data_IF_208022312306
#
_entry.id   IF_208022312306
#
_cell.length_a   1.000
_cell.length_b   1.000
_cell.length_c   1.000
_cell.angle_alpha   90.00
_cell.angle_beta   90.00
_cell.angle_gamma   90.00
#
_symmetry.space_group_name_H-M   'P 1'
#
loop_
_entity.id
_entity.type
_entity.pdbx_description
1 polymer ?
#
# COMPACT_ATOMS: atom_id res chain seq x y z
N UNK A 1 -20.12 13.77 1.37
CA UNK A 1 -19.01 14.13 2.42
C UNK A 1 -19.29 12.55 3.36
N UNK A 2 -18.41 12.09 3.81
CA UNK A 2 -18.53 10.67 4.43
C UNK A 2 -19.34 10.39 5.23
N UNK A 3 -19.36 11.87 6.14
CA UNK A 3 -20.23 11.80 7.57
C UNK A 3 -22.00 12.11 7.04
N UNK A 4 -22.04 12.62 6.00
CA UNK A 4 -23.68 12.44 5.56
C UNK A 4 -24.23 11.19 5.40
N UNK A 5 -23.08 10.23 5.21
CA UNK A 5 -22.96 8.65 4.74
C UNK A 5 -23.32 7.75 5.73
N UNK A 6 -23.19 8.33 7.14
CA UNK A 6 -23.11 7.64 8.57
C UNK A 6 -21.89 7.40 8.53
N UNK A 7 -20.15 7.51 8.09
CA UNK A 7 -19.25 7.39 8.66
C UNK A 7 -19.04 8.46 9.92
N UNK A 8 -18.99 8.20 11.28
CA UNK A 8 -19.06 8.43 12.75
C UNK A 8 -17.69 8.16 13.33
N UNK A 9 -17.24 9.51 14.15
CA UNK A 9 -16.24 9.36 15.42
C UNK A 9 -16.26 8.17 16.57
N UNK A 10 -18.08 8.20 16.53
CA UNK A 10 -18.22 7.38 18.24
C UNK A 10 -18.47 5.75 17.46
N UNK A 11 -18.83 5.34 16.37
CA UNK A 11 -19.04 4.03 15.67
C UNK A 11 -17.76 3.50 16.39
N UNK A 12 -17.65 2.06 16.78
CA UNK A 12 -17.00 1.70 16.85
C UNK A 12 -16.54 0.45 16.07
N UNK A 13 -16.89 0.91 14.87
CA UNK A 13 -16.72 0.01 13.28
C UNK A 13 -17.16 1.08 12.23
N UNK A 14 -16.37 0.99 11.55
CA UNK A 14 -17.01 1.97 10.44
C UNK A 14 -17.11 1.68 8.83
N UNK A 15 -16.60 0.33 8.91
CA UNK A 15 -16.43 -0.38 7.84
C UNK A 15 -17.63 -0.75 6.75
N UNK A 16 -18.78 -0.73 7.04
CA UNK A 16 -19.96 -1.01 6.46
C UNK A 16 -20.36 -0.10 5.91
N UNK A 17 -20.19 1.57 6.58
CA UNK A 17 -20.84 2.97 5.89
C UNK A 17 -19.57 3.20 5.19
N UNK A 18 -18.28 3.00 5.09
CA UNK A 18 -17.43 3.68 4.37
C UNK A 18 -17.69 2.74 2.72
N UNK A 19 -17.87 1.23 3.00
CA UNK A 19 -17.87 0.15 1.89
C UNK A 19 -19.25 0.48 1.20
N UNK A 20 -20.16 1.01 2.09
CA UNK A 20 -21.57 1.68 1.38
C UNK A 20 -21.22 2.29 0.80
N UNK A 21 -20.82 3.30 1.18
CA UNK A 21 -20.72 4.70 0.10
C UNK A 21 -19.23 4.79 -1.03
N UNK A 22 -18.67 3.77 -0.83
CA UNK A 22 -17.73 3.74 -1.50
C UNK A 22 -18.24 2.68 -3.26
N UNK A 23 -19.52 1.93 -2.43
CA UNK A 23 -20.00 1.14 -3.42
C UNK A 23 -21.13 2.30 -4.60
N UNK A 24 -21.59 3.13 -3.29
CA UNK A 24 -22.88 3.96 -4.07
C UNK A 24 -21.88 5.11 -4.77
N UNK A 25 -20.71 5.25 -4.25
CA UNK A 25 -19.84 6.33 -5.96
C UNK A 25 -19.41 5.70 -7.11
N UNK A 26 -19.04 4.32 -6.82
CA UNK A 26 -19.06 3.73 -8.08
C UNK A 26 -20.17 3.37 -8.82
N UNK A 27 -21.34 2.77 -8.30
CA UNK A 27 -22.38 2.49 -9.18
C UNK A 27 -22.95 4.23 -9.48
N UNK A 28 -22.95 5.54 -9.03
CA UNK A 28 -22.89 6.55 -9.55
C UNK A 28 -21.87 7.07 -11.11
N UNK A 29 -21.12 6.44 -11.16
CA UNK A 29 -19.90 6.62 -12.22
C UNK A 29 -18.93 6.91 -11.42
N UNK A 30 -18.42 7.36 -10.49
CA UNK A 30 -17.31 7.73 -9.91
C UNK A 30 -17.80 8.94 -9.45
N UNK A 31 -16.27 9.11 -8.21
CA UNK A 31 -16.30 10.16 -7.91
C UNK A 31 -15.38 10.39 -6.41
N UNK A 32 -15.26 11.80 -5.61
CA UNK A 32 -14.57 12.19 -4.56
C UNK A 32 -15.31 11.44 -3.35
N UNK A 33 -14.73 10.55 -2.20
CA UNK A 33 -15.40 10.89 -1.30
C UNK A 33 -14.32 11.57 -0.36
N UNK A 34 -14.94 12.47 0.63
CA UNK A 34 -13.89 13.15 1.13
C UNK A 34 -14.67 12.90 2.81
N UNK A 35 -13.33 12.53 3.33
CA UNK A 35 -12.92 12.39 5.30
C UNK A 35 -12.77 13.26 5.87
N UNK A 36 -13.83 14.20 6.48
CA UNK A 36 -13.48 15.02 7.53
C UNK A 36 -12.67 14.80 8.37
N UNK A 37 -11.94 15.78 9.33
CA UNK A 37 -11.18 15.60 10.50
C UNK A 37 -12.12 14.82 11.36
N UNK A 38 -10.61 13.94 11.89
CA UNK A 38 -11.22 12.93 12.79
C UNK A 38 -11.12 11.82 12.98
N UNK A 39 -10.90 11.12 13.83
CA UNK A 39 -10.20 9.46 14.12
C UNK A 39 -11.64 8.20 14.15
N UNK A 40 -11.72 7.96 13.01
CA UNK A 40 -12.92 6.72 12.50
C UNK A 40 -12.25 5.35 12.83
N UNK A 41 -12.78 4.31 13.44
CA UNK A 41 -12.41 3.20 13.54
C UNK A 41 -13.02 2.49 12.57
N UNK A 42 -11.88 1.31 12.71
CA UNK A 42 -12.03 0.12 11.86
C UNK A 42 -11.77 -1.06 12.38
N UNK A 43 -12.35 -2.44 12.86
CA UNK A 43 -12.74 -3.04 13.21
C UNK A 43 -12.12 -4.43 12.28
N UNK A 44 -10.71 -4.86 12.60
CA UNK A 44 -10.08 -5.96 11.75
C UNK A 44 -11.07 -7.39 11.87
N UNK A 45 -11.51 -7.56 12.83
CA UNK A 45 -12.31 -8.50 13.49
C UNK A 45 -13.32 -8.70 12.15
N UNK A 46 -14.04 -7.65 12.00
CA UNK A 46 -15.55 -7.86 11.55
C UNK A 46 -14.66 -7.67 10.24
N UNK A 47 -13.89 -7.81 9.21
CA UNK A 47 -13.74 -7.52 8.09
C UNK A 47 -14.55 -9.01 7.31
N UNK A 48 -15.40 -8.83 6.30
CA UNK A 48 -16.05 -9.47 5.57
C UNK A 48 -16.01 -9.62 4.31
N UNK A 49 -15.09 -8.86 3.37
CA UNK A 49 -14.89 -9.26 2.36
C UNK A 49 -13.76 -10.13 1.83
N UNK A 50 -13.99 -11.36 1.02
CA UNK A 50 -13.28 -12.26 0.60
C UNK A 50 -12.72 -12.14 -0.36
N UNK A 51 -11.68 -11.66 -0.91
CA UNK A 51 -10.57 -11.18 -2.07
C UNK A 51 -9.80 -12.25 -2.90
N UNK A 52 -9.35 -13.06 -1.46
CA UNK A 52 -8.75 -14.21 -2.28
C UNK A 52 -9.08 -15.44 -1.21
N UNK A 53 -8.30 -16.77 -1.08
CA UNK A 53 -8.62 -17.81 -0.29
C UNK A 53 -7.82 -17.32 1.11
N UNK A 54 -7.18 -16.25 0.76
CA UNK A 54 -6.81 -15.90 2.44
C UNK A 54 -6.32 -14.42 2.55
N UNK A 55 -7.12 -13.66 1.59
CA UNK A 55 -6.90 -12.08 2.12
C UNK A 55 -8.30 -11.68 2.35
N UNK A 56 -8.64 -10.94 2.90
CA UNK A 56 -9.88 -9.99 3.17
C UNK A 56 -9.52 -8.84 3.63
N UNK A 57 -10.18 -8.20 3.14
CA UNK A 57 -10.46 -6.97 2.80
C UNK A 57 -11.63 -6.12 4.58
N UNK A 58 -10.80 -4.96 5.00
CA UNK A 58 -11.88 -4.20 5.46
C UNK A 58 -13.07 -3.34 4.70
N UNK A 59 -12.11 -2.71 4.09
CA UNK A 59 -13.05 -2.04 2.65
C UNK A 59 -12.41 -2.59 1.63
N UNK A 60 -13.40 -2.65 0.05
CA UNK A 60 -13.20 -2.73 -1.36
C UNK A 60 -13.17 -1.85 -2.02
N UNK A 61 -11.90 -1.64 -2.46
CA UNK A 61 -11.73 -0.17 -3.72
C UNK A 61 -12.35 -0.43 -5.23
N UNK A 62 -13.20 0.42 -5.34
CA UNK A 62 -13.60 0.21 -6.89
C UNK A 62 -12.94 1.70 -8.10
N UNK A 63 -13.20 1.10 -9.20
CA UNK A 63 -12.89 2.26 -10.34
C UNK A 63 -13.61 3.14 -9.92
N UNK A 64 -12.57 4.85 -10.31
CA UNK A 64 -13.01 5.89 -10.40
C UNK A 64 -13.72 6.07 -8.66
N UNK A 65 -13.33 5.36 -7.53
CA UNK A 65 -13.71 6.44 -6.25
C UNK A 65 -12.39 6.67 -5.83
N UNK A 66 -12.31 7.89 -5.75
CA UNK A 66 -10.75 8.81 -5.17
C UNK A 66 -11.20 8.77 -3.26
N UNK A 67 -10.59 9.08 -2.02
CA UNK A 67 -10.66 9.12 -1.15
C UNK A 67 -9.95 10.42 -0.86
N UNK A 68 -10.42 11.32 0.23
CA UNK A 68 -9.69 12.23 0.51
C UNK A 68 -9.80 12.55 2.04
N UNK A 69 -9.15 12.94 2.62
CA UNK A 69 -9.09 13.36 3.68
C UNK A 69 -8.87 15.16 4.08
N UNK A 70 -9.31 15.91 4.90
CA UNK A 70 -9.40 16.71 5.12
C UNK A 70 -8.20 17.29 5.48
N UNK A 71 -7.27 16.48 5.98
CA UNK A 71 -6.21 17.11 6.76
C UNK A 71 -5.90 15.62 7.01
N UNK A 72 -3.85 15.86 6.64
CA UNK A 72 -3.00 14.55 6.27
C UNK A 72 -2.73 14.17 8.01
N UNK A 73 -2.92 14.68 8.90
CA UNK A 73 -2.56 14.32 10.25
C UNK A 73 -4.02 14.21 11.04
N UNK A 74 -4.93 14.94 11.02
CA UNK A 74 -6.13 14.91 12.09
C UNK A 74 -7.25 14.50 11.44
N UNK A 75 -7.22 13.89 10.20
CA UNK A 75 -7.99 12.66 9.55
C UNK A 75 -7.52 11.30 9.89
N UNK A 76 -7.65 10.62 10.91
CA UNK A 76 -7.35 9.45 10.80
C UNK A 76 -8.70 8.25 10.53
N UNK A 77 -7.62 7.34 10.23
CA UNK A 77 -8.45 5.71 9.77
C UNK A 77 -7.82 4.51 11.11
N UNK A 78 -8.24 4.80 11.79
CA UNK A 78 -7.82 3.96 12.72
C UNK A 78 -8.27 2.58 12.81
N UNK A 79 -7.17 1.41 12.58
CA UNK A 79 -7.49 0.02 12.53
C UNK A 79 -7.07 -0.55 14.07
N UNK A 80 -8.38 -1.75 14.41
CA UNK A 80 -7.77 -2.08 15.66
C UNK A 80 -8.05 -3.51 15.68
N UNK A 81 -7.54 -4.08 16.37
CA UNK A 81 -8.05 -5.67 16.27
C UNK A 81 -7.11 -6.70 15.85
N UNK A 82 -7.09 -7.69 15.81
CA UNK A 82 -6.48 -8.75 15.01
C UNK A 82 -6.59 -8.80 13.52
N UNK A 83 -5.56 -8.59 12.80
CA UNK A 83 -5.34 -8.97 11.40
C UNK A 83 -5.39 -10.03 10.82
N UNK A 84 -5.28 -10.92 11.26
CA UNK A 84 -5.51 -12.12 10.62
C UNK A 84 -6.70 -12.86 9.93
N UNK A 85 -7.52 -12.17 10.19
CA UNK A 85 -9.00 -11.76 9.26
C UNK A 85 -9.02 -10.99 8.27
N UNK A 86 -8.50 -9.30 8.62
CA UNK A 86 -8.40 -8.34 8.05
C UNK A 86 -6.88 -8.04 7.11
N UNK A 87 -7.18 -8.86 6.08
CA UNK A 87 -5.69 -8.44 6.15
C UNK A 87 -5.13 -7.21 5.61
N UNK A 88 -6.15 -6.24 4.96
CA UNK A 88 -5.93 -4.69 4.66
C UNK A 88 -7.04 -4.18 4.69
N UNK A 89 -6.54 -2.76 5.25
CA UNK A 89 -7.83 -1.52 5.35
C UNK A 89 -8.53 -1.32 4.03
N UNK A 90 -7.79 -0.94 2.97
CA UNK A 90 -8.56 -1.04 0.92
C UNK A 90 -7.74 -1.92 0.42
N UNK A 91 -8.38 -2.40 0.21
CA UNK A 91 -8.26 -3.62 -0.85
C UNK A 91 -8.98 -3.83 -1.93
N UNK A 92 -7.72 -4.16 -3.67
CA UNK A 92 -8.64 -4.91 -4.48
C UNK A 92 -7.68 -5.90 -5.19
N UNK A 93 -8.58 -6.97 -5.67
CA UNK A 93 -7.75 -7.54 -6.31
C UNK A 93 -8.02 -8.33 -7.40
N UNK A 94 -7.41 -7.72 -8.73
CA UNK A 94 -8.07 -8.14 -10.54
C UNK A 94 -8.47 -9.26 -10.16
N UNK A 95 -7.74 -10.46 -9.94
CA UNK A 95 -7.92 -11.91 -10.50
C UNK A 95 -9.14 -12.33 -9.47
N UNK A 96 -9.52 -11.57 -9.00
CA UNK A 96 -11.03 -11.99 -8.07
C UNK A 96 -12.31 -11.06 -7.98
N UNK A 97 -12.11 -10.32 -8.32
CA UNK A 97 -12.65 -8.95 -9.30
C UNK A 97 -13.14 -9.46 -10.75
N UNK A 98 -11.93 -10.03 -11.53
CA UNK A 98 -11.64 -9.99 -12.81
C UNK A 98 -12.07 -8.57 -13.67
N UNK A 99 -11.28 -7.90 -12.63
CA UNK A 99 -11.93 -5.99 -13.28
C UNK A 99 -10.15 -5.23 -12.66
N UNK A 100 -9.22 -4.16 -13.19
CA UNK A 100 -8.43 -3.75 -13.52
C UNK A 100 -9.20 -2.37 -12.63
N UNK A 101 -8.20 -2.64 -11.44
CA UNK A 101 -8.98 -0.99 -10.80
C UNK A 101 -8.04 0.21 -11.20
N UNK A 102 -9.55 1.35 -12.08
CA UNK A 102 -9.01 2.39 -12.41
C UNK A 102 -8.89 3.57 -11.77
N UNK A 103 -8.26 4.78 -11.58
CA UNK A 103 -8.33 6.46 -11.44
C UNK A 103 -9.01 5.93 -9.98
N UNK A 104 -8.53 5.06 -9.28
CA UNK A 104 -8.55 5.24 -7.66
C UNK A 104 -7.89 5.89 -6.65
N UNK A 105 -7.73 6.68 -6.48
CA UNK A 105 -6.73 7.74 -5.96
C UNK A 105 -6.98 7.74 -3.96
N UNK A 106 -5.71 7.83 -3.49
CA UNK A 106 -5.68 8.03 -2.36
C UNK A 106 -5.05 9.18 -1.67
N UNK A 107 -5.45 10.04 -0.83
CA UNK A 107 -4.63 11.05 -0.47
C UNK A 107 -5.02 11.99 0.65
N UNK A 108 -4.68 12.93 1.72
CA UNK A 108 -4.52 13.50 2.24
C UNK A 108 -5.04 13.50 3.86
N UNK A 109 -4.80 11.89 4.50
CA UNK A 109 -5.04 11.52 5.75
C UNK A 109 -4.55 10.49 6.08
N UNK A 110 -4.31 9.78 7.70
CA UNK A 110 -3.86 9.12 8.42
C UNK A 110 -4.10 8.06 8.40
N UNK A 111 -3.47 6.12 7.68
CA UNK A 111 -3.88 4.89 8.61
C UNK A 111 -2.77 4.76 9.41
N UNK A 112 -3.61 4.81 10.69
CA UNK A 112 -2.86 4.28 11.94
C UNK A 112 -3.09 2.82 12.37
N UNK A 113 -2.34 1.58 12.55
CA UNK A 113 -2.40 0.25 12.61
C UNK A 113 -1.49 0.50 13.71
N UNK A 114 -1.73 1.61 15.08
CA UNK A 114 -0.63 1.06 16.03
C UNK A 114 -1.55 -0.05 16.86
N UNK A 115 -2.47 -0.27 17.39
CA UNK A 115 -3.62 -1.46 17.65
C UNK A 115 -3.58 -2.09 17.16
N UNK A 116 -3.60 -2.63 15.73
CA UNK A 116 -3.62 -3.75 15.01
C UNK A 116 -2.13 -4.81 15.35
N UNK A 117 -2.86 -6.19 15.69
CA UNK A 117 -2.44 -7.28 15.85
C UNK A 117 -2.31 -7.62 15.11
N UNK A 118 -1.01 -9.09 14.64
CA UNK A 118 -0.44 -10.36 13.82
C UNK A 118 0.24 -10.81 15.11
N UNK A 119 -0.19 -11.82 15.71
CA UNK A 119 0.62 -13.06 15.98
C UNK A 119 1.60 -13.46 15.70
N UNK A 120 1.46 -14.13 14.69
CA UNK A 120 2.68 -14.33 13.59
C UNK A 120 2.82 -13.74 12.20
N UNK A 121 3.37 -13.74 11.41
CA UNK A 121 3.85 -12.75 10.17
C UNK A 121 3.38 -13.72 8.94
N UNK A 122 2.04 -13.29 8.30
CA UNK A 122 1.31 -13.61 7.13
C UNK A 122 1.07 -12.93 5.76
N UNK A 123 1.71 -11.82 6.03
CA UNK A 123 1.89 -11.27 5.06
C UNK A 123 0.12 -10.19 5.27
N UNK A 124 -0.13 -10.53 6.30
CA UNK A 124 -1.57 -9.19 6.45
C UNK A 124 -1.71 -8.56 7.74
N UNK A 125 -3.02 -7.34 7.69
CA UNK A 125 -2.06 -6.13 8.17
C UNK A 125 -1.78 -5.03 6.98
N UNK A 126 -2.20 -5.07 5.98
CA UNK A 126 -1.54 -4.19 5.31
C UNK A 126 -2.76 -2.78 5.94
N UNK A 127 -1.99 -1.61 5.26
CA UNK A 127 -3.04 -0.23 5.22
C UNK A 127 -3.51 -0.45 3.49
N UNK A 128 -3.23 -0.43 2.25
CA UNK A 128 -3.96 -0.79 1.28
C UNK A 128 -2.64 -2.45 0.48
N UNK A 129 -3.45 -3.12 -0.08
CA UNK A 129 -3.02 -4.19 -0.85
C UNK A 129 -4.17 -3.94 -2.03
N UNK A 130 -3.32 -3.81 -3.47
CA UNK A 130 -4.39 -3.58 -4.86
C UNK A 130 -2.90 -4.30 -5.58
N UNK A 131 -3.97 -5.53 -6.33
CA UNK A 131 -3.10 -5.81 -6.99
C UNK A 131 -4.19 -5.88 -8.65
N UNK A 132 -3.33 -5.32 -9.35
CA UNK A 132 -3.99 -5.04 -10.52
C UNK A 132 -4.42 -3.50 -11.49
N UNK A 133 -3.48 -2.68 -10.94
CA UNK A 133 -4.27 -1.35 -10.77
C UNK A 133 -3.60 -0.13 -12.20
N UNK A 134 -4.27 0.50 -12.73
CA UNK A 134 -3.94 1.64 -13.66
C UNK A 134 -4.28 2.78 -13.28
N UNK A 135 -3.46 3.97 -13.44
CA UNK A 135 -4.30 5.54 -13.61
C UNK A 135 -4.15 5.38 -12.37
N UNK A 136 -3.91 5.65 -11.10
CA UNK A 136 -3.66 5.91 -9.74
C UNK A 136 -2.66 6.21 -9.17
N UNK A 137 -3.29 7.45 -7.84
CA UNK A 137 -2.58 8.01 -7.35
C UNK A 137 -2.46 8.16 -5.67
N UNK A 138 -1.19 7.52 -4.85
CA UNK A 138 -1.21 7.46 -3.32
C UNK A 138 -0.24 8.72 -3.08
N UNK A 139 -1.03 9.61 -2.87
CA UNK A 139 0.09 10.98 -2.29
C UNK A 139 -0.46 11.48 -0.69
N UNK A 140 0.55 12.47 0.00
CA UNK A 140 -0.01 12.89 1.22
C UNK A 140 -0.19 11.79 2.10
N UNK A 141 0.22 10.69 2.34
CA UNK A 141 -0.67 9.96 3.20
C UNK A 141 0.76 9.77 4.58
N UNK A 142 0.07 9.30 5.28
CA UNK A 142 0.73 8.83 6.74
C UNK A 142 0.22 7.32 6.91
N UNK A 143 0.87 6.42 7.00
CA UNK A 143 0.75 5.43 6.83
C UNK A 143 1.69 4.46 8.51
N UNK A 144 0.79 4.06 9.92
CA UNK A 144 1.55 4.05 10.90
C UNK A 144 1.42 2.92 11.45
N UNK A 145 2.67 2.05 11.24
CA UNK A 145 2.33 0.88 12.87
C UNK A 145 1.66 -0.36 12.25
N UNK A 146 2.30 0.02 10.71
CA UNK A 146 1.11 -1.28 10.30
C UNK A 146 1.45 -2.89 10.66
N UNK A 147 1.35 -3.85 10.77
CA UNK A 147 1.91 -5.05 10.72
C UNK A 147 2.51 -5.87 9.43
N UNK A 148 1.96 -5.74 8.96
CA UNK A 148 2.67 -6.59 7.45
C UNK A 148 3.34 -4.67 6.41
N UNK A 149 3.53 -5.40 5.12
CA UNK A 149 3.63 -3.99 4.29
C UNK A 149 2.95 -3.05 4.19
N UNK A 150 3.02 -1.68 4.85
CA UNK A 150 2.26 -0.93 4.28
C UNK A 150 0.99 -0.57 3.33
N UNK A 151 2.43 0.19 2.56
CA UNK A 151 1.64 -0.07 0.82
C UNK A 151 2.13 -0.76 0.12
N UNK A 152 1.30 -2.07 0.01
CA UNK A 152 1.61 -3.21 -1.23
C UNK A 152 0.96 -3.20 -2.45
N UNK A 153 1.29 -3.08 -3.46
CA UNK A 153 0.77 -2.93 -4.65
C UNK A 153 1.57 -4.02 -5.88
N UNK A 154 0.89 -5.10 -6.63
CA UNK A 154 0.89 -6.05 -7.51
C UNK A 154 0.55 -5.45 -8.66
N UNK A 155 1.12 -5.61 -9.76
CA UNK A 155 0.62 -5.58 -11.29
C UNK A 155 0.44 -3.70 -11.40
N UNK A 156 1.03 -2.67 -11.35
CA UNK A 156 0.85 -1.82 -11.60
C UNK A 156 1.19 -1.00 -12.66
N UNK A 157 0.56 -0.08 -13.53
CA UNK A 157 0.39 0.40 -14.39
C UNK A 157 0.47 2.09 -14.60
N UNK A 158 1.12 3.27 -14.60
CA UNK A 158 1.27 4.41 -14.70
C UNK A 158 0.54 4.70 -13.36
N UNK A 159 1.05 4.30 -12.05
CA UNK A 159 0.97 4.90 -10.84
C UNK A 159 1.80 5.93 -10.09
N UNK A 160 1.21 6.66 -9.54
CA UNK A 160 2.43 7.71 -8.36
C UNK A 160 2.03 7.70 -7.30
N UNK A 161 3.14 6.89 -6.45
CA UNK A 161 3.14 7.33 -5.06
C UNK A 161 4.21 8.74 -4.63
N UNK A 162 4.00 9.69 -4.01
CA UNK A 162 4.31 10.61 -4.03
C UNK A 162 4.05 10.99 -2.26
N UNK A 163 5.14 11.49 -1.63
CA UNK A 163 4.90 12.54 -0.58
C UNK A 163 4.00 11.70 0.79
N UNK A 164 4.51 10.42 0.73
CA UNK A 164 4.08 9.49 2.10
C UNK A 164 4.88 9.14 2.55
N UNK A 165 4.73 9.24 3.93
CA UNK A 165 5.11 9.17 5.30
C UNK A 165 4.62 7.61 5.94
N UNK A 166 5.86 6.87 6.35
CA UNK A 166 5.79 5.62 6.72
C UNK A 166 6.36 5.30 7.82
N UNK A 167 6.10 5.16 9.15
CA UNK A 167 6.37 4.65 10.29
C UNK A 167 6.34 3.52 10.79
N UNK A 168 7.33 2.43 10.79
CA UNK A 168 7.02 0.75 11.25
C UNK A 168 6.29 0.06 10.29
N UNK A 169 6.43 0.46 8.79
CA UNK A 169 5.48 -0.19 8.14
C UNK A 169 6.48 -1.85 8.33
N UNK A 170 5.54 -2.96 8.29
CA UNK A 170 6.24 -4.31 8.41
C UNK A 170 6.56 -4.77 10.14
N UNK A 171 5.62 -3.80 10.76
CA UNK A 171 6.47 -4.29 12.43
C UNK A 171 6.49 -5.82 12.82
N UNK A 172 5.62 -5.90 12.12
CA UNK A 172 5.43 -7.62 12.84
C UNK A 172 6.38 -8.49 11.69
N UNK A 173 7.25 -8.32 10.91
CA UNK A 173 8.01 -8.94 10.25
C UNK A 173 9.25 -9.62 11.02
N UNK A 174 9.25 -11.18 11.26
CA UNK A 174 10.12 -11.85 11.94
C UNK A 174 11.03 -12.78 11.12
N UNK A 175 11.95 -11.43 9.79
CA UNK A 175 13.08 -12.36 9.29
C UNK A 175 12.38 -13.62 7.91
N UNK A 176 11.16 -14.03 8.10
CA UNK A 176 10.48 -15.15 7.55
C UNK A 176 10.06 -14.45 5.72
N UNK A 177 10.28 -15.03 4.84
CA UNK A 177 9.51 -14.51 3.91
C UNK A 177 9.89 -12.83 3.14
N UNK A 178 9.38 -13.06 2.07
CA UNK A 178 9.35 -11.95 1.27
C UNK A 178 8.56 -10.81 1.94
N UNK A 179 8.02 -9.28 2.00
CA UNK A 179 7.46 -8.44 2.43
C UNK A 179 7.66 -7.92 3.39
N UNK A 180 7.03 -7.34 4.61
CA UNK A 180 7.00 -6.39 6.02
C UNK A 180 7.88 -5.09 5.29
N UNK A 181 7.92 -4.27 4.22
CA UNK A 181 8.63 -3.02 3.66
C UNK A 181 7.36 -2.21 4.01
N UNK A 182 8.16 -0.78 4.10
CA UNK A 182 7.42 0.51 4.16
C UNK A 182 6.69 0.61 2.39
N UNK A 183 6.66 0.62 1.34
CA UNK A 183 6.45 0.46 0.22
C UNK A 183 6.88 -1.11 -0.22
N UNK A 184 6.23 -2.21 -1.01
CA UNK A 184 5.84 -3.37 -1.68
C UNK A 184 5.59 -3.36 -2.89
N UNK A 185 6.02 -3.28 -4.04
CA UNK A 185 6.07 -3.49 -5.18
C UNK A 185 6.15 -4.63 -5.67
N UNK A 186 5.25 -5.48 -6.38
CA UNK A 186 5.40 -6.60 -7.38
C UNK A 186 5.23 -6.34 -8.42
N UNK A 187 6.52 -6.74 -9.14
CA UNK A 187 6.57 -6.24 -10.54
C UNK A 187 6.94 -7.30 -11.26
N UNK A 188 7.36 -7.29 -12.53
CA UNK A 188 7.00 -8.77 -13.62
C UNK A 188 6.22 -9.36 -13.96
N UNK A 189 4.86 -8.60 -13.52
CA UNK A 189 2.98 -9.13 -13.71
C UNK A 189 2.47 -9.41 -15.04
N UNK A 190 3.10 -7.61 -15.24
CA UNK A 190 3.07 -6.95 -16.99
C UNK A 190 3.91 -6.80 -17.74
N UNK A 191 3.69 -6.24 -18.78
CA UNK A 191 4.63 -5.90 -20.09
C UNK A 191 4.90 -4.65 -19.72
N UNK A 192 4.07 -4.17 -19.29
CA UNK A 192 4.41 -2.35 -19.29
C UNK A 192 3.90 -2.09 -17.48
N UNK A 193 5.11 -1.65 -16.53
CA UNK A 193 4.68 -1.27 -15.37
C UNK A 193 5.06 -0.33 -14.98
N UNK A 194 4.82 0.70 -15.58
CA UNK A 194 5.15 2.36 -15.40
C UNK A 194 5.04 2.95 -13.81
N UNK A 195 5.57 3.36 -13.38
CA UNK A 195 5.50 3.73 -11.56
C UNK A 195 6.54 4.30 -11.17
N UNK A 196 5.93 6.18 -10.23
CA UNK A 196 7.49 6.59 -9.61
C UNK A 196 6.76 6.53 -8.34
N UNK A 197 7.73 6.20 -7.52
CA UNK A 197 8.14 6.60 -6.30
C UNK A 197 8.63 7.67 -5.67
N UNK A 198 8.54 8.70 -5.14
CA UNK A 198 8.88 9.85 -4.80
C UNK A 198 8.29 10.35 -3.76
N UNK A 199 9.72 11.31 -3.17
CA UNK A 199 9.28 12.36 -1.82
C UNK A 199 8.41 11.70 -0.57
N UNK A 200 8.90 10.48 -0.74
CA UNK A 200 8.72 9.68 0.38
C UNK A 200 9.53 9.34 1.75
N UNK A 201 9.25 9.14 2.86
CA UNK A 201 9.62 9.06 3.58
C UNK A 201 9.54 7.70 4.49
N UNK A 202 10.50 6.29 4.62
CA UNK A 202 10.34 5.24 5.09
C UNK A 202 11.38 5.49 6.36
N UNK A 203 10.51 4.94 8.00
CA UNK A 203 11.08 5.15 9.05
C UNK A 203 11.20 3.87 9.54
N UNK A 204 12.18 3.04 10.03
CA UNK A 204 11.58 2.01 10.96
C UNK A 204 11.31 0.60 10.42
N UNK A 205 11.27 0.67 9.23
CA UNK A 205 10.65 -0.77 8.71
C UNK A 205 11.01 -2.34 8.81
N UNK A 206 10.03 -3.15 9.35
CA UNK A 206 10.63 -4.03 9.56
C UNK A 206 11.50 -5.00 8.53
N UNK A 207 11.06 -5.11 7.21
CA UNK A 207 12.25 -5.19 6.14
C UNK A 207 12.70 -4.28 5.75
N UNK A 208 12.07 -3.93 4.14
CA UNK A 208 12.95 -2.71 3.32
C UNK A 208 11.88 -2.08 3.55
N UNK A 209 12.43 -0.52 3.32
CA UNK A 209 11.91 0.80 3.37
C UNK A 209 11.12 0.66 2.15
N UNK A 210 11.67 0.43 1.27
CA UNK A 210 11.10 0.53 -0.28
C UNK A 210 11.58 -0.85 -1.22
N UNK A 211 10.41 -1.55 -1.57
CA UNK A 211 11.24 -2.71 -2.27
C UNK A 211 10.43 -3.64 -3.45
N UNK A 212 10.75 -3.46 -4.60
CA UNK A 212 10.59 -3.99 -5.97
C UNK A 212 10.78 -5.33 -5.57
N UNK A 213 9.68 -6.20 -5.56
CA UNK A 213 9.65 -8.01 -5.48
C UNK A 213 9.11 -8.47 -6.57
N UNK A 214 10.11 -9.52 -7.55
CA UNK A 214 9.75 -10.34 -8.48
C UNK A 214 9.06 -11.28 -8.21
N UNK A 215 7.46 -10.44 -8.86
CA UNK A 215 6.27 -12.37 -8.30
C UNK A 215 6.30 -13.16 -9.64
N UNK A 216 7.59 -13.23 -10.76
CA UNK A 216 8.13 -14.81 -11.17
C UNK A 216 7.02 -15.00 -12.20
N UNK A 217 6.04 -14.66 -12.19
CA UNK A 217 4.67 -15.25 -13.87
C UNK A 217 5.23 -15.38 -14.73
N UNK A 218 5.99 -14.34 -15.30
CA UNK A 218 6.42 -13.56 -16.49
C UNK A 218 7.58 -13.79 -17.02
N UNK A 219 8.48 -14.42 -15.73
CA UNK A 219 9.58 -15.08 -16.15
C UNK A 219 10.05 -16.01 -17.57
N UNK A 220 10.09 -15.30 -18.90
CA UNK A 220 11.02 -15.50 -19.49
C UNK A 220 11.85 -14.23 -19.29
N UNK A 221 13.33 -14.51 -18.83
CA UNK A 221 14.21 -13.20 -17.92
C UNK A 221 14.96 -12.32 -18.46
N UNK A 222 14.07 -12.34 -20.22
CA UNK A 222 14.24 -11.29 -20.71
C UNK A 222 13.33 -9.99 -20.49
N UNK A 223 12.36 -10.25 -20.24
CA UNK A 223 11.26 -9.05 -20.43
C UNK A 223 10.71 -8.80 -18.86
N UNK A 224 11.69 -7.96 -18.02
CA UNK A 224 11.63 -7.14 -17.02
C UNK A 224 11.00 -6.21 -17.90
N UNK A 225 9.68 -5.14 -16.71
CA UNK A 225 8.88 -4.29 -17.54
C UNK A 225 9.73 -3.02 -16.95
N UNK A 226 10.14 -1.80 -17.76
CA UNK A 226 10.90 -0.91 -17.96
C UNK A 226 10.61 0.45 -17.14
N UNK A 227 11.34 1.34 -17.36
CA UNK A 227 11.27 3.12 -16.43
C UNK A 227 10.70 3.02 -15.38
N UNK A 228 11.05 2.28 -13.86
CA UNK A 228 10.22 2.78 -12.58
C UNK A 228 11.17 3.67 -12.55
N UNK A 229 10.98 4.11 -11.61
CA UNK A 229 11.43 5.35 -10.99
C UNK A 229 11.46 5.54 -9.42
N UNK A 230 12.39 5.71 -8.85
CA UNK A 230 12.39 5.26 -7.11
C UNK A 230 13.39 7.01 -7.17
N UNK A 231 13.35 8.06 -6.70
CA UNK A 231 13.67 8.89 -6.10
C UNK A 231 13.06 10.10 -5.37
N UNK A 232 14.70 11.23 -4.91
CA UNK A 232 13.98 11.67 -3.50
C UNK A 232 13.57 11.47 -2.28
N UNK A 233 13.26 10.05 -1.98
CA UNK A 233 13.08 9.60 -0.99
C UNK A 233 14.13 9.57 0.62
N UNK A 234 13.55 9.57 1.30
CA UNK A 234 14.74 9.39 2.66
C UNK A 234 13.81 8.18 3.51
N UNK A 235 14.95 7.10 3.42
CA UNK A 235 14.86 5.95 4.10
C UNK A 235 15.72 5.29 5.09
N UNK A 236 15.67 5.42 6.18
CA UNK A 236 16.12 5.06 7.56
C UNK A 236 15.34 4.22 8.82
N UNK A 237 16.48 3.85 9.25
CA UNK A 237 16.37 3.39 10.38
C UNK A 237 15.57 1.48 10.49
N UNK A 238 15.39 1.07 8.68
CA UNK A 238 14.93 0.34 8.49
C UNK A 238 15.69 -0.70 9.28
N UNK A 239 15.29 -2.55 9.36
CA UNK A 239 15.29 -4.00 9.96
C UNK A 239 16.28 -4.15 8.96
N UNK A 240 16.22 -4.19 7.68
CA UNK A 240 17.02 -5.03 6.64
C UNK A 240 17.63 -3.67 5.68
N UNK A 241 17.26 -3.71 4.25
CA UNK A 241 17.87 -3.16 3.46
C UNK A 241 16.53 -1.56 3.44
N UNK A 242 17.51 -0.73 2.74
CA UNK A 242 17.12 0.58 2.71
C UNK A 242 15.78 0.33 1.37
N UNK A 243 16.44 -0.34 0.39
CA UNK A 243 15.96 0.11 -1.01
C UNK A 243 16.11 -1.42 -1.60
N UNK A 244 15.58 -1.96 -2.23
CA UNK A 244 15.72 -3.57 -2.67
C UNK A 244 15.06 -3.71 -4.27
N UNK A 245 15.45 -4.28 -4.73
CA UNK A 245 15.48 -4.31 -6.21
C UNK A 245 15.43 -5.61 -6.47
N UNK A 246 13.89 -6.53 -6.84
CA UNK A 246 14.36 -8.02 -7.39
C UNK A 246 13.90 -8.45 -8.53
N UNK A 247 14.44 -7.89 -9.80
CA UNK A 247 13.54 -7.34 -10.74
C UNK A 247 13.50 -6.49 -11.15
N UNK A 248 13.08 -5.83 -12.63
CA UNK A 248 13.45 -4.85 -13.45
C UNK A 248 14.53 -4.21 -14.25
N UNK A 249 14.02 -3.24 -15.27
CA UNK A 249 15.42 -3.51 -16.05
C UNK A 249 15.09 -1.52 -16.90
N UNK A 250 15.87 -1.05 -16.43
CA UNK A 250 16.17 0.38 -16.81
C UNK A 250 15.59 1.11 -15.20
N UNK A 251 15.59 0.71 -13.94
CA UNK A 251 15.35 1.14 -13.03
C UNK A 251 15.67 2.70 -12.71
N UNK A 252 15.29 3.36 -12.67
CA UNK A 252 16.08 4.94 -12.15
C UNK A 252 15.99 5.17 -10.73
N UNK A 253 16.98 4.81 -9.39
CA UNK A 253 17.19 5.15 -8.56
C UNK A 253 18.06 6.77 -8.41
N UNK A 254 17.32 7.72 -7.95
CA UNK A 254 18.11 9.08 -7.75
C UNK A 254 17.57 9.80 -6.67
N UNK A 255 19.04 10.48 -6.09
CA UNK A 255 18.38 11.71 -5.17
C UNK A 255 18.08 11.12 -3.87
N UNK A 256 18.14 9.83 -3.45
CA UNK A 256 17.89 9.05 -2.01
C UNK A 256 18.88 9.27 -1.12
N UNK A 257 18.19 9.64 0.14
CA UNK A 257 18.64 9.80 1.22
C UNK A 257 17.91 8.78 2.11
N UNK A 258 19.71 7.57 2.21
CA UNK A 258 20.09 6.04 3.00
C UNK A 258 20.56 6.83 4.15
N UNK A 259 20.23 6.43 5.39
CA UNK A 259 21.15 6.22 5.99
C UNK A 259 20.65 5.36 7.33
N UNK A 260 21.59 4.96 8.35
CA UNK A 260 21.23 4.71 9.69
C UNK A 260 20.08 2.59 9.37
N UNK A 261 20.09 2.10 8.00
CA UNK A 261 19.63 0.87 8.05
C UNK A 261 20.44 -0.30 7.98
N UNK A 262 20.34 -1.32 8.47
CA UNK A 262 20.93 -2.31 8.30
C UNK A 262 21.92 -2.39 7.04
N UNK A 263 21.34 -2.27 6.45
CA UNK A 263 21.91 -2.10 4.57
C UNK A 263 21.65 -1.12 3.90
N UNK A 264 22.06 -0.76 2.48
CA UNK A 264 21.76 0.30 2.12
C UNK A 264 20.72 -0.15 0.79
N UNK A 265 21.61 -0.57 -0.49
CA UNK A 265 21.03 -0.56 -1.82
C UNK A 265 21.10 -2.43 -1.61
N UNK A 266 20.14 -3.04 -1.74
CA UNK A 266 20.02 -4.60 -2.59
C UNK A 266 19.45 -4.83 -3.70
N UNK A 267 20.46 -5.38 -4.77
CA UNK A 267 19.74 -5.51 -5.79
C UNK A 267 20.15 -7.13 -6.61
N UNK A 268 19.10 -7.91 -7.02
CA UNK A 268 19.03 -9.16 -7.07
C UNK A 268 18.16 -9.72 -8.07
N UNK A 269 18.14 -11.42 -8.16
CA UNK A 269 17.51 -11.67 -8.85
C UNK A 269 16.77 -11.13 -10.60
N UNK A 270 17.88 -10.94 -10.82
CA UNK A 270 17.91 -10.72 -12.43
C UNK A 270 17.39 -9.26 -12.92
N UNK A 271 17.40 -8.26 -11.83
CA UNK A 271 17.46 -7.03 -12.31
C UNK A 271 18.29 -6.58 -13.02
N UNK A 272 18.22 -5.80 -14.28
CA UNK A 272 19.18 -5.15 -15.24
C UNK A 272 19.17 -3.95 -15.29
N UNK A 273 19.77 -3.09 -16.17
CA UNK A 273 20.30 -1.83 -16.21
C UNK A 273 19.71 -0.85 -15.07
N UNK A 274 19.95 -0.96 -13.98
CA UNK A 274 19.60 -0.22 -12.50
C UNK A 274 20.82 0.92 -12.52
N UNK A 275 20.40 2.15 -12.87
CA UNK A 275 20.91 3.49 -12.59
C UNK A 275 20.81 4.22 -11.61
N UNK A 276 21.84 4.97 -11.12
CA UNK A 276 22.04 5.31 -9.43
C UNK A 276 22.81 6.48 -9.48
#
# INVERSE_FOLDING_TARGET
NAIDYGLNQKNKDNSEELQSLINLVHNNGGGVIFIPIGVYIFDSAKSSWNMTNNITAICEMKSNVSLIGESLTDTVLKVVGNTEKGSALFCHNSEFSKEILHSSNAQNFTVDMSEATLNQYTHRGKAFYYSGIKDCIFRDLRLISTPSTALGIDMLDNVVIDSIYIYEGGKAWNYGGNGGAGIGIGTGLWENENYIIRNCICVSCGHFGIFLEDQGIFHNKENFPKGQIISNNIVRNCRHYAIGIRGGDLVLISSNNIYDNNGGLYVDYGAKNIIF
#
